data_IF_966602229473
#
_entry.id   IF_966602229473
#
_cell.length_a   1.000
_cell.length_b   1.000
_cell.length_c   1.000
_cell.angle_alpha   90.00
_cell.angle_beta   90.00
_cell.angle_gamma   90.00
#
_symmetry.space_group_name_H-M   'P 1'
#
loop_
_entity.id
_entity.type
_entity.pdbx_description
1 polymer ?
#
# COMPACT_ATOMS: atom_id res chain seq x y z
N UNK A 1 10.38 -10.31 -5.60
CA UNK A 1 10.23 -9.58 -5.65
C UNK A 1 8.19 -9.80 -6.32
N UNK A 2 7.80 -10.53 -7.05
CA UNK A 2 6.55 -10.95 -7.27
C UNK A 2 6.00 -11.54 -6.35
N UNK A 3 6.43 -12.81 -5.63
CA UNK A 3 6.07 -13.73 -4.41
C UNK A 3 5.63 -13.05 -2.87
N UNK A 4 6.78 -12.04 -2.94
CA UNK A 4 6.61 -10.83 -1.82
C UNK A 4 5.18 -9.89 -1.75
N UNK A 5 4.94 -9.69 -3.35
CA UNK A 5 3.70 -8.75 -3.53
C UNK A 5 2.21 -9.61 -3.32
N UNK A 6 2.84 -10.88 -4.10
CA UNK A 6 2.03 -11.79 -3.95
C UNK A 6 1.00 -12.11 -2.54
N UNK A 7 2.34 -12.25 -1.86
CA UNK A 7 2.08 -12.88 -0.28
C UNK A 7 1.05 -11.71 0.48
N UNK A 8 1.66 -10.15 -0.03
CA UNK A 8 1.22 -9.49 1.27
C UNK A 8 -0.43 -9.18 0.56
N UNK A 9 -0.64 -8.83 -0.58
CA UNK A 9 -1.96 -8.39 -1.23
C UNK A 9 -2.57 -9.50 -1.18
N UNK A 10 -2.50 -10.50 -1.72
CA UNK A 10 -3.08 -11.84 -1.21
C UNK A 10 -4.09 -11.86 0.09
N UNK A 11 -2.97 -12.17 1.04
CA UNK A 11 -3.17 -12.02 2.48
C UNK A 11 -4.26 -10.99 3.27
N UNK A 12 -3.73 -9.94 2.75
CA UNK A 12 -4.38 -8.55 2.74
C UNK A 12 -6.20 -8.47 2.24
N UNK A 13 -5.93 -8.39 0.63
CA UNK A 13 -7.13 -8.30 -0.19
C UNK A 13 -8.29 -9.46 -0.32
N UNK A 14 -7.37 -10.55 -0.61
CA UNK A 14 -8.43 -11.90 -0.30
C UNK A 14 -8.85 -12.72 1.26
N UNK A 15 -7.65 -12.92 2.02
CA UNK A 15 -7.37 -13.45 3.61
C UNK A 15 -8.19 -12.37 4.76
N UNK A 16 -8.17 -11.15 4.30
CA UNK A 16 -8.79 -10.50 5.45
C UNK A 16 -7.37 -10.48 6.47
N UNK A 17 -6.19 -10.65 6.29
CA UNK A 17 -4.80 -10.61 7.42
C UNK A 17 -4.02 -9.89 6.64
N UNK A 18 -3.15 -9.04 7.59
CA UNK A 18 -2.59 -8.27 7.18
C UNK A 18 -1.12 -8.27 8.79
N UNK A 19 0.31 -8.56 7.88
CA UNK A 19 1.27 -8.44 8.64
C UNK A 19 1.60 -7.18 8.90
N UNK A 20 1.48 -6.37 9.79
CA UNK A 20 2.21 -4.99 9.92
C UNK A 20 3.80 -5.09 10.21
N UNK A 21 4.41 -5.92 9.96
CA UNK A 21 6.06 -5.91 10.65
C UNK A 21 6.41 -6.93 9.13
N UNK A 22 6.82 -6.27 8.24
CA UNK A 22 7.48 -6.58 7.30
C UNK A 22 8.89 -6.39 7.13
N UNK A 23 9.61 -7.00 8.24
CA UNK A 23 11.13 -6.98 8.12
C UNK A 23 11.91 -7.81 7.35
N UNK A 24 12.71 -7.14 6.58
CA UNK A 24 13.84 -8.19 6.48
C UNK A 24 14.05 -9.64 6.78
N UNK A 25 13.93 -9.01 7.74
CA UNK A 25 14.93 -10.66 8.93
C UNK A 25 13.38 -11.58 8.62
N UNK A 26 12.13 -11.50 8.49
CA UNK A 26 11.23 -12.51 8.73
C UNK A 26 11.12 -13.54 7.21
N UNK A 27 12.05 -12.70 6.68
CA UNK A 27 11.73 -13.98 4.51
C UNK A 27 13.09 -14.47 4.72
N UNK A 28 13.00 -15.67 4.24
CA UNK A 28 14.03 -16.55 3.63
C UNK A 28 13.49 -16.91 2.10
N UNK A 29 14.61 -16.41 1.73
CA UNK A 29 14.57 -16.77 0.27
C UNK A 29 15.12 -17.70 -0.41
N UNK A 30 14.75 -18.60 -0.93
CA UNK A 30 15.12 -19.69 -1.58
C UNK A 30 15.37 -19.50 -3.24
N UNK A 31 15.77 -20.64 -4.08
CA UNK A 31 15.66 -20.77 -5.39
C UNK A 31 14.07 -21.31 -5.65
N UNK A 32 14.00 -21.10 -6.99
CA UNK A 32 12.59 -20.85 -7.80
C UNK A 32 11.83 -19.80 -7.48
N UNK A 33 12.23 -18.84 -6.63
CA UNK A 33 11.07 -17.64 -6.42
C UNK A 33 10.25 -17.68 -4.85
N UNK A 34 10.62 -19.03 -4.50
CA UNK A 34 9.80 -19.38 -3.08
C UNK A 34 10.10 -18.58 -2.20
N UNK A 35 9.17 -18.28 -0.73
CA UNK A 35 9.94 -17.56 0.39
C UNK A 35 8.93 -18.04 1.60
N UNK A 36 9.81 -18.25 2.18
CA UNK A 36 9.30 -18.90 3.62
C UNK A 36 9.38 -17.08 4.28
N UNK A 37 8.10 -17.15 5.00
CA UNK A 37 7.89 -16.02 6.38
C UNK A 37 7.98 -16.72 7.13
N UNK A 38 8.82 -16.17 8.25
CA UNK A 38 8.71 -16.62 9.37
C UNK A 38 8.31 -16.28 10.49
N UNK A 39 7.63 -14.99 10.93
CA UNK A 39 6.86 -14.36 12.12
C UNK A 39 5.86 -13.65 11.44
N UNK A 40 4.99 -14.18 12.68
CA UNK A 40 3.79 -13.86 12.44
C UNK A 40 3.25 -12.88 13.61
N UNK A 41 4.27 -12.37 14.43
CA UNK A 41 3.34 -11.97 15.55
C UNK A 41 2.47 -10.44 15.67
N UNK A 42 3.10 -9.96 14.61
CA UNK A 42 2.25 -8.54 14.24
C UNK A 42 1.03 -8.88 13.04
N UNK A 43 0.20 -9.63 13.08
CA UNK A 43 -0.90 -9.87 11.86
C UNK A 43 -2.43 -9.22 12.87
N UNK A 44 -2.85 -8.39 11.87
CA UNK A 44 -4.01 -7.95 11.91
C UNK A 44 -5.10 -8.54 11.30
N UNK A 45 -6.52 -8.24 11.87
CA UNK A 45 -7.43 -8.52 11.14
C UNK A 45 -7.78 -7.36 10.33
N UNK A 46 -8.04 -7.30 8.99
CA UNK A 46 -8.62 -6.35 7.92
C UNK A 46 -10.44 -6.42 7.93
N UNK A 47 -11.20 -5.48 8.50
CA UNK A 47 -12.35 -5.63 8.66
C UNK A 47 -12.74 -5.75 6.94
N UNK A 48 -14.14 -6.14 6.99
CA UNK A 48 -14.81 -6.72 5.49
C UNK A 48 -15.23 -5.29 4.89
N UNK A 49 -15.52 -4.08 5.53
CA UNK A 49 -15.46 -3.12 5.45
C UNK A 49 -14.45 -2.53 4.44
N UNK A 50 -13.25 -2.37 5.19
CA UNK A 50 -12.33 -2.17 5.08
C UNK A 50 -11.59 -2.35 3.86
N UNK A 51 -11.83 -4.06 3.44
CA UNK A 51 -11.11 -4.82 3.02
C UNK A 51 -11.84 -4.65 0.99
N UNK A 52 -13.42 -4.61 1.62
CA UNK A 52 -14.47 -3.90 0.08
C UNK A 52 -13.54 -2.94 -0.03
N UNK A 53 -13.46 -1.69 0.41
CA UNK A 53 -12.69 -0.47 -0.04
C UNK A 53 -11.07 -0.43 -0.30
N UNK A 54 -10.54 -1.57 0.39
CA UNK A 54 -9.23 -1.25 -0.12
C UNK A 54 -9.21 -2.37 -1.86
N UNK A 55 -9.93 -3.31 -1.93
CA UNK A 55 -10.03 -4.01 -3.44
C UNK A 55 -10.59 -2.92 -4.71
N UNK A 56 -11.75 -1.91 -3.93
CA UNK A 56 -11.62 -0.97 -5.26
C UNK A 56 -10.80 0.11 -5.76
N UNK A 57 -10.04 0.53 -4.48
CA UNK A 57 -8.69 1.04 -4.92
C UNK A 57 -7.77 0.26 -6.09
N UNK A 58 -7.29 -0.67 -5.21
CA UNK A 58 -6.05 -1.60 -6.06
C UNK A 58 -6.91 -2.03 -7.84
N UNK A 59 -8.18 -2.38 -7.36
CA UNK A 59 -8.85 -2.78 -8.92
C UNK A 59 -8.89 -1.35 -9.70
N UNK A 60 -8.74 -0.04 -9.32
CA UNK A 60 -8.95 1.30 -10.01
C UNK A 60 -7.58 1.46 -10.70
N UNK A 61 -6.67 1.31 -9.37
CA UNK A 61 -5.28 1.31 -9.99
C UNK A 61 -4.45 0.30 -11.17
N UNK A 62 -4.49 -1.63 -11.22
CA UNK A 62 -4.78 -1.57 -12.27
C UNK A 62 -5.23 -1.76 -13.10
N UNK A 63 -6.80 -1.33 -13.34
CA UNK A 63 -7.33 -0.80 -14.39
C UNK A 63 -6.64 0.68 -15.02
N UNK A 64 -6.12 1.50 -14.56
CA UNK A 64 -5.34 2.89 -14.71
C UNK A 64 -6.56 3.80 -14.55
N UNK A 65 -7.14 3.60 -13.79
CA UNK A 65 -8.70 4.59 -14.04
C UNK A 65 -8.31 5.46 -12.53
N UNK A 66 -8.01 6.59 -12.91
CA UNK A 66 -7.74 7.54 -12.16
C UNK A 66 -8.92 8.15 -11.38
N UNK A 67 -10.08 8.36 -12.13
CA UNK A 67 -11.28 8.79 -11.35
C UNK A 67 -11.67 7.92 -10.47
N UNK A 68 -12.27 7.11 -10.82
CA UNK A 68 -12.05 5.65 -9.98
C UNK A 68 -11.45 5.36 -8.63
N UNK A 69 -10.03 5.62 -8.99
CA UNK A 69 -9.00 5.71 -8.18
C UNK A 69 -9.02 6.60 -6.60
N UNK A 70 -9.29 8.01 -7.35
CA UNK A 70 -9.65 8.70 -6.17
C UNK A 70 -10.76 9.07 -5.66
N UNK A 71 -12.05 8.41 -6.50
CA UNK A 71 -13.44 8.03 -5.58
C UNK A 71 -13.19 7.21 -4.55
N UNK A 72 -12.52 6.06 -4.59
CA UNK A 72 -12.20 4.66 -4.09
C UNK A 72 -11.49 5.32 -3.15
N UNK A 73 -10.28 6.16 -3.25
CA UNK A 73 -9.18 6.56 -1.84
C UNK A 73 -10.30 7.46 -1.00
N UNK A 74 -10.56 8.32 -1.64
CA UNK A 74 -11.73 8.97 -0.72
C UNK A 74 -12.49 8.50 0.50
N UNK A 75 -13.21 7.74 -0.39
CA UNK A 75 -13.81 6.69 0.94
C UNK A 75 -13.17 5.79 1.57
N UNK A 76 -12.26 5.23 1.26
CA UNK A 76 -10.67 4.36 1.76
C UNK A 76 -10.61 5.41 3.03
N UNK A 77 -10.17 6.65 3.33
CA UNK A 77 -9.24 7.78 3.92
C UNK A 77 -10.25 8.02 4.56
N UNK A 78 -11.57 8.10 4.16
CA UNK A 78 -12.75 9.12 5.02
C UNK A 78 -12.87 10.41 4.75
N UNK A 79 -12.14 10.96 4.02
CA UNK A 79 -11.49 12.40 3.73
C UNK A 79 -12.94 13.60 3.04
N UNK A 80 -12.92 14.76 3.46
CA UNK A 80 -14.26 15.21 3.49
C UNK A 80 -13.66 16.93 2.28
N UNK A 81 -13.27 16.91 1.63
CA UNK A 81 -12.76 17.58 0.79
C UNK A 81 -11.33 18.80 1.40
N UNK A 82 -11.43 19.67 0.83
CA UNK A 82 -10.14 20.62 0.36
C UNK A 82 -8.74 20.08 0.33
N UNK A 83 -7.85 21.04 1.37
CA UNK A 83 -6.18 20.72 0.37
C UNK A 83 -6.00 19.82 1.27
N UNK A 84 -6.34 19.63 2.33
CA UNK A 84 -6.29 17.86 3.02
C UNK A 84 -6.37 16.98 2.54
N UNK A 85 -7.48 16.93 1.76
CA UNK A 85 -7.79 15.60 0.89
C UNK A 85 -6.95 15.08 -0.38
N UNK A 86 -6.77 16.71 -1.08
CA UNK A 86 -5.98 16.38 -1.97
C UNK A 86 -4.65 15.98 -1.85
N UNK A 87 -3.89 16.54 -0.64
CA UNK A 87 -2.78 16.11 -0.06
C UNK A 87 -2.54 14.49 0.74
N UNK A 88 -3.68 13.98 1.12
CA UNK A 88 -4.03 12.36 1.18
C UNK A 88 -4.06 11.30 0.00
N UNK A 89 -4.68 12.46 -1.31
CA UNK A 89 -4.91 11.34 -2.05
C UNK A 89 -3.89 11.43 -3.32
N UNK A 90 -2.94 12.83 -3.36
CA UNK A 90 -2.00 12.41 -3.97
C UNK A 90 -0.75 11.46 -3.38
N UNK A 91 -1.02 11.31 -1.92
CA UNK A 91 0.14 10.55 -0.92
C UNK A 91 -0.19 8.83 -1.54
N UNK A 92 -1.67 9.10 -1.79
CA UNK A 92 -2.08 7.26 -1.77
C UNK A 92 -2.03 7.19 -3.17
N UNK A 93 -1.69 7.95 -4.54
CA UNK A 93 -1.96 7.75 -5.53
C UNK A 93 0.15 7.17 -5.96
N UNK A 94 1.03 8.26 -4.80
CA UNK A 94 2.20 7.82 -4.99
C UNK A 94 2.87 7.03 -4.41
N UNK A 95 1.62 6.25 -3.51
CA UNK A 95 2.49 4.50 -3.22
C UNK A 95 1.42 3.36 -3.78
N UNK A 96 0.67 3.59 -4.96
CA UNK A 96 0.05 2.95 -5.90
C UNK A 96 0.37 3.20 -7.34
N UNK A 97 1.97 4.21 -7.65
CA UNK A 97 2.35 3.97 -8.82
C UNK A 97 2.97 2.65 -9.58
N UNK A 98 3.20 1.64 -8.83
CA UNK A 98 4.13 0.47 -8.96
C UNK A 98 2.63 -0.16 -9.88
N UNK A 99 1.80 -0.12 -9.26
CA UNK A 99 0.43 -0.40 -10.03
C UNK A 99 -0.17 -0.20 -11.42
N UNK A 100 0.08 1.61 -11.20
CA UNK A 100 0.06 2.86 -12.68
C UNK A 100 0.69 2.43 -13.62
N UNK A 101 2.25 2.32 -13.38
CA UNK A 101 3.25 2.27 -14.13
C UNK A 101 3.89 1.07 -14.13
N UNK A 102 3.21 -0.20 -13.90
CA UNK A 102 3.67 -1.15 -14.29
C UNK A 102 4.50 -1.35 -15.73
N UNK A 103 5.21 -1.87 -15.77
CA UNK A 103 5.90 -2.60 -14.87
C UNK A 103 7.12 -1.72 -14.24
N UNK A 104 7.15 -1.97 -12.87
CA UNK A 104 7.93 -1.10 -12.14
C UNK A 104 9.26 -1.36 -11.64
N UNK A 105 9.93 -0.51 -11.20
CA UNK A 105 11.26 -0.75 -10.83
C UNK A 105 10.99 0.26 -9.11
N UNK A 106 10.88 -0.61 -8.11
CA UNK A 106 10.74 -0.18 -6.81
C UNK A 106 12.61 0.11 -6.65
N UNK A 107 13.07 1.41 -6.90
CA UNK A 107 14.35 1.43 -6.06
C UNK A 107 14.37 2.18 -4.49
N UNK A 108 15.66 2.27 -3.88
CA UNK A 108 15.78 3.17 -2.65
C UNK A 108 15.22 4.11 -2.65
N UNK A 109 15.36 4.86 -3.41
CA UNK A 109 14.83 6.47 -3.75
C UNK A 109 13.77 6.77 -3.97
N UNK A 110 12.52 5.61 -4.52
CA UNK A 110 11.24 5.81 -4.32
C UNK A 110 10.69 5.00 -3.17
N UNK A 111 11.32 4.06 -2.42
CA UNK A 111 10.95 4.05 -0.80
C UNK A 111 11.27 5.15 -0.17
N UNK A 112 12.67 6.00 -0.29
CA UNK A 112 12.23 6.87 0.45
C UNK A 112 11.46 8.11 0.13
N UNK A 113 11.10 8.28 -0.81
CA UNK A 113 10.11 9.38 -1.22
C UNK A 113 8.83 9.27 -0.78
N UNK A 114 8.77 8.13 -0.50
CA UNK A 114 7.14 7.66 0.29
C UNK A 114 7.31 8.29 2.05
N UNK A 115 8.43 7.95 2.52
CA UNK A 115 8.94 8.96 3.87
C UNK A 115 8.58 9.97 3.82
N UNK A 116 9.45 10.76 2.85
CA UNK A 116 8.68 12.12 2.82
C UNK A 116 7.64 12.79 2.62
N UNK A 117 6.92 11.92 1.58
CA UNK A 117 5.73 12.16 1.22
C UNK A 117 4.66 12.17 2.84
N UNK A 118 5.19 10.84 3.75
CA UNK A 118 4.13 10.80 4.89
C UNK A 118 4.14 11.83 5.99
N UNK A 119 5.80 12.21 5.89
CA UNK A 119 6.30 13.55 6.43
C UNK A 119 5.68 14.69 6.41
N UNK A 120 5.49 14.72 5.01
CA UNK A 120 4.92 16.02 4.60
C UNK A 120 3.25 16.23 4.65
N UNK A 121 2.61 15.31 4.87
CA UNK A 121 1.01 14.97 5.37
C UNK A 121 1.35 15.23 6.76
N UNK A 122 1.99 15.14 7.25
CA UNK A 122 1.93 14.68 9.31
C UNK A 122 1.84 16.78 9.24
N UNK A 123 2.66 17.01 8.22
CA UNK A 123 3.16 18.45 8.62
C UNK A 123 1.87 19.26 7.90
N UNK A 124 1.58 19.13 7.02
CA UNK A 124 0.23 19.84 6.42
C UNK A 124 -0.89 19.25 7.44
N UNK A 125 -1.15 18.61 8.01
CA UNK A 125 -2.20 17.67 9.26
C UNK A 125 -2.21 19.08 10.28
N UNK A 126 -0.98 19.17 10.90
CA UNK A 126 -0.66 20.46 11.74
C UNK A 126 -1.01 21.64 11.72
N UNK A 127 -1.05 22.42 10.16
CA UNK A 127 -1.35 23.30 9.53
C UNK A 127 -2.96 23.45 9.15
N UNK A 128 -3.53 22.36 9.10
CA UNK A 128 -5.01 22.11 8.88
C UNK A 128 -5.95 22.60 9.95
N UNK A 129 -7.26 23.13 9.50
CA UNK A 129 -8.08 23.55 10.46
C UNK A 129 -8.90 22.47 11.08
N UNK A 130 -8.71 22.33 12.21
CA UNK A 130 -9.54 21.39 12.95
C UNK A 130 -10.75 20.44 12.35
N UNK A 131 -11.54 21.31 11.94
CA UNK A 131 -13.01 21.28 10.79
C UNK A 131 -13.01 20.55 10.12
N UNK A 132 -11.50 20.41 9.17
CA UNK A 132 -10.30 20.21 7.74
C UNK A 132 -9.88 18.71 8.10
N UNK A 133 -9.77 18.80 9.28
CA UNK A 133 -8.57 17.60 9.75
C UNK A 133 -9.13 15.99 9.98
N UNK A 134 -9.82 14.80 8.99
CA UNK A 134 -10.41 13.82 9.56
C UNK A 134 -9.18 13.31 10.27
N UNK A 135 -8.76 12.44 11.61
CA UNK A 135 -8.47 11.23 11.92
C UNK A 135 -8.05 10.22 11.07
N UNK A 136 -6.89 9.84 11.29
CA UNK A 136 -6.32 8.78 10.37
C UNK A 136 -7.38 7.35 10.68
N UNK A 137 -8.33 6.74 9.92
CA UNK A 137 -8.63 6.17 10.41
C UNK A 137 -8.55 4.60 10.61
N UNK A 138 -9.00 3.93 11.95
CA UNK A 138 -8.45 2.86 12.58
C UNK A 138 -7.69 1.87 12.10
N UNK A 139 -6.47 1.74 12.00
CA UNK A 139 -5.79 0.35 11.17
C UNK A 139 -4.89 1.14 10.15
N UNK A 140 -5.23 2.49 9.68
CA UNK A 140 -3.89 2.92 8.69
C UNK A 140 -2.61 3.41 9.43
N UNK A 141 -2.47 3.71 10.74
CA UNK A 141 -1.04 3.87 11.27
C UNK A 141 -0.42 3.03 10.94
N UNK A 142 -1.03 1.34 10.78
CA UNK A 142 -0.90 0.05 10.74
C UNK A 142 -0.26 -0.23 8.86
N UNK A 143 -1.13 0.34 8.21
CA UNK A 143 -0.83 0.50 6.82
C UNK A 143 0.12 1.20 6.37
N UNK A 144 0.87 1.96 7.13
CA UNK A 144 2.20 3.02 6.81
C UNK A 144 3.47 1.81 7.59
N UNK A 145 3.68 0.98 8.00
CA UNK A 145 4.59 -0.33 8.02
C UNK A 145 4.43 -0.83 6.88
N UNK A 146 3.56 -0.78 5.89
CA UNK A 146 3.89 -1.88 4.68
C UNK A 146 4.80 -0.71 3.85
N UNK A 147 4.35 0.54 4.33
CA UNK A 147 5.14 1.77 3.33
C UNK A 147 6.83 1.93 3.42
N UNK A 148 6.90 1.36 4.70
CA UNK A 148 8.46 1.47 5.24
C UNK A 148 8.99 0.10 4.69
N UNK A 149 8.27 -0.78 5.66
CA UNK A 149 9.05 -2.09 6.11
C UNK A 149 8.86 -2.99 4.33
N UNK A 150 7.99 -2.79 3.72
CA UNK A 150 7.71 -3.82 2.48
C UNK A 150 8.20 -2.93 1.17
N UNK A 151 8.15 -1.70 1.18
CA UNK A 151 8.77 -1.26 -0.20
C UNK A 151 10.09 -1.10 -0.04
N UNK A 152 10.80 -1.52 1.21
CA UNK A 152 12.28 -0.87 1.49
C UNK A 152 12.75 -2.92 1.30
N UNK A 153 12.07 -3.34 2.02
CA UNK A 153 12.56 -5.36 1.38
C UNK A 153 12.58 -5.29 -0.02
N UNK A 154 11.75 -4.93 -0.95
CA UNK A 154 11.49 -4.90 -2.27
C UNK A 154 12.48 -3.59 -3.32
N UNK A 155 12.94 -2.62 -2.63
CA UNK A 155 14.31 -1.81 -2.97
C UNK A 155 15.47 -2.31 -3.12
N UNK A 156 15.35 -3.24 -1.84
CA UNK A 156 17.13 -4.64 -2.45
C UNK A 156 16.96 -5.86 -2.98
N UNK A 157 16.08 -6.23 -3.72
CA UNK A 157 15.74 -6.44 -4.87
C UNK A 157 15.90 -6.06 -5.94
N UNK A 158 16.08 -4.88 -6.17
CA UNK A 158 16.24 -4.41 -7.17
C UNK A 158 16.24 -5.17 -8.85
N UNK A 159 14.69 -4.83 -8.78
CA UNK A 159 14.33 -5.80 -9.97
C UNK A 159 12.94 -4.90 -10.34
N UNK A 160 12.93 -4.99 -11.76
CA UNK A 160 11.73 -4.59 -12.07
C UNK A 160 10.60 -5.76 -12.52
N UNK A 161 9.47 -5.21 -12.00
CA UNK A 161 8.13 -6.41 -11.96
C UNK A 161 6.81 -5.13 -12.57
N UNK A 162 6.38 -6.51 -13.26
CA UNK A 162 4.56 -5.89 -13.75
C UNK A 162 3.79 -6.52 -12.40
N UNK A 163 3.85 -5.40 -11.37
CA UNK A 163 2.96 -5.41 -10.24
C UNK A 163 1.47 -5.81 -10.71
N UNK A 164 1.23 -4.56 -11.45
CA UNK A 164 -0.18 -4.97 -11.91
C UNK A 164 -0.74 -6.02 -12.20
N UNK A 165 0.45 -6.75 -13.39
CA UNK A 165 0.11 -8.64 -13.73
C UNK A 165 -0.12 -9.13 -12.18
N UNK A 166 0.77 -9.05 -11.29
CA UNK A 166 1.04 -10.16 -10.32
C UNK A 166 -0.48 -9.74 -9.39
N UNK A 167 -1.03 -8.77 -9.26
CA UNK A 167 -2.30 -8.56 -8.94
C UNK A 167 -3.70 -8.60 -9.58
N UNK A 168 -3.42 -8.43 -10.74
CA UNK A 168 -4.54 -8.99 -11.63
C UNK A 168 -4.66 -10.78 -11.76
N UNK A 169 -3.54 -11.35 -11.99
CA UNK A 169 -3.89 -12.45 -11.21
C UNK A 169 -4.27 -13.33 -9.96
N UNK A 170 -4.03 -12.73 -8.86
CA UNK A 170 -4.54 -12.76 -7.63
C UNK A 170 -5.91 -13.06 -7.87
N UNK A 171 -6.89 -11.97 -8.39
CA UNK A 171 -8.07 -11.78 -8.57
C UNK A 171 -8.97 -12.39 -9.83
N UNK A 172 -7.71 -13.36 -10.21
CA UNK A 172 -8.92 -14.57 -11.58
C UNK A 172 -8.77 -15.99 -11.12
N UNK A 173 -8.53 -15.94 -9.94
CA UNK A 173 -8.62 -17.47 -8.67
C UNK A 173 -9.93 -17.69 -8.05
#
# INVERSE_FOLDING_TARGET
AQTLWAFVFRSSLLGGHFNADPHPGNFFFHEGGHVTAIDYGCVVEVPPARRALALRVHRAAIAGDQAAFREAGKAMMQTNGGKFEETILDYLHQCFVPLFDSPFHITRDYAGSLVDGMVQGAVEGLKTKKAEMVPLPEGMALMNRLQFGFYSVLARLDVEVDYAGVERALFAE
#
